data_IF_191155048468
#
_entry.id   IF_191155048468
#
_cell.length_a   1.000
_cell.length_b   1.000
_cell.length_c   1.000
_cell.angle_alpha   90.00
_cell.angle_beta   90.00
_cell.angle_gamma   90.00
#
_symmetry.space_group_name_H-M   'P 1'
#
loop_
_entity.id
_entity.type
_entity.pdbx_description
1 polymer ?
#
# COMPACT_ATOMS: atom_id res chain seq x y z
N UNK A 1 -16.11 -21.22 -14.12
CA UNK A 1 -15.02 -21.11 -12.93
C UNK A 1 -13.88 -20.48 -13.92
N UNK A 2 -13.50 -19.10 -13.67
CA UNK A 2 -12.76 -18.04 -14.25
C UNK A 2 -11.60 -18.18 -13.65
N UNK A 3 -10.01 -19.20 -14.07
CA UNK A 3 -9.14 -18.70 -13.22
C UNK A 3 -8.97 -17.00 -13.79
N UNK A 4 -8.99 -16.39 -12.22
CA UNK A 4 -8.77 -14.70 -11.80
C UNK A 4 -7.35 -14.90 -12.78
N UNK A 5 -6.65 -15.05 -14.28
CA UNK A 5 -5.40 -14.17 -14.55
C UNK A 5 -5.30 -13.12 -14.52
N UNK A 6 -4.47 -12.80 -13.45
CA UNK A 6 -3.75 -11.18 -13.03
C UNK A 6 -3.07 -11.10 -14.41
N UNK A 7 -3.52 -10.47 -15.36
CA UNK A 7 -3.09 -9.87 -16.73
C UNK A 7 -2.84 -8.42 -16.87
N UNK A 8 -3.30 -7.62 -16.39
CA UNK A 8 -3.25 -6.53 -16.56
C UNK A 8 -3.56 -5.28 -15.28
N UNK A 9 -3.49 -4.10 -15.02
CA UNK A 9 -3.00 -3.09 -14.12
C UNK A 9 -4.84 -3.62 -13.59
N UNK A 10 -5.72 -3.25 -14.43
CA UNK A 10 -7.11 -3.11 -14.28
C UNK A 10 -7.26 -4.65 -13.37
N UNK A 11 -7.15 -5.47 -13.27
CA UNK A 11 -7.23 -6.94 -12.84
C UNK A 11 -6.50 -6.85 -11.30
N UNK A 12 -5.21 -6.40 -11.65
CA UNK A 12 -4.86 -6.13 -9.99
C UNK A 12 -5.37 -5.09 -9.48
N UNK A 13 -5.88 -3.80 -9.80
CA UNK A 13 -6.50 -2.70 -8.85
C UNK A 13 -7.69 -3.67 -8.79
N UNK A 14 -8.69 -4.45 -9.24
CA UNK A 14 -9.78 -4.77 -8.51
C UNK A 14 -9.07 -5.88 -7.51
N UNK A 15 -8.13 -6.55 -7.67
CA UNK A 15 -7.42 -7.57 -6.46
C UNK A 15 -7.17 -6.33 -5.40
N UNK A 16 -6.42 -5.49 -5.91
CA UNK A 16 -6.67 -3.84 -4.38
C UNK A 16 -7.32 -3.74 -3.70
N UNK A 17 -8.38 -3.59 -4.50
CA UNK A 17 -9.93 -3.40 -3.81
C UNK A 17 -10.15 -4.48 -2.70
N UNK A 18 -10.41 -5.22 -3.32
CA UNK A 18 -10.95 -6.97 -2.57
C UNK A 18 -9.69 -6.87 -1.34
N UNK A 19 -8.88 -6.63 -1.22
CA UNK A 19 -7.59 -6.72 -0.23
C UNK A 19 -8.14 -5.77 0.82
N UNK A 20 -8.59 -4.35 0.68
CA UNK A 20 -8.75 -3.37 1.03
C UNK A 20 -10.16 -3.75 2.13
N UNK A 21 -11.28 -4.18 1.50
CA UNK A 21 -12.06 -5.08 1.22
C UNK A 21 -12.13 -5.87 2.58
N UNK A 22 -11.58 -6.49 2.54
CA UNK A 22 -10.74 -7.29 3.68
C UNK A 22 -10.06 -7.45 4.89
N UNK A 23 -9.22 -6.19 4.63
CA UNK A 23 -8.79 -5.13 5.66
C UNK A 23 -9.58 -4.64 6.57
N UNK A 24 -10.87 -4.33 6.41
CA UNK A 24 -12.01 -3.71 6.40
C UNK A 24 -12.77 -4.57 7.52
N UNK A 25 -12.89 -5.91 6.93
CA UNK A 25 -13.50 -6.92 7.90
C UNK A 25 -12.87 -7.17 8.88
N UNK A 26 -11.48 -7.76 8.15
CA UNK A 26 -10.54 -8.31 9.30
C UNK A 26 -9.11 -7.83 9.26
N UNK A 27 -9.13 -7.08 10.58
CA UNK A 27 -7.96 -6.04 10.78
C UNK A 27 -6.45 -6.56 10.82
N UNK A 28 -6.03 -7.47 10.04
CA UNK A 28 -4.36 -8.23 10.05
C UNK A 28 -3.62 -7.41 9.64
N UNK A 29 -2.18 -7.13 9.97
CA UNK A 29 -0.91 -6.98 9.56
C UNK A 29 -0.62 -7.89 7.89
N UNK A 30 -1.07 -8.70 7.89
CA UNK A 30 -0.88 -9.69 6.74
C UNK A 30 -2.02 -9.03 5.47
N UNK A 31 -3.06 -8.55 6.03
CA UNK A 31 -3.99 -7.89 5.06
C UNK A 31 -3.43 -6.94 4.78
N UNK A 32 -2.90 -5.86 5.76
CA UNK A 32 -1.96 -4.51 5.53
C UNK A 32 -1.27 -4.96 4.07
N UNK A 33 -0.30 -5.77 4.36
CA UNK A 33 0.81 -5.91 3.11
C UNK A 33 0.59 -6.54 2.39
N UNK A 34 -0.83 -7.68 2.03
CA UNK A 34 -1.48 -8.18 0.86
C UNK A 34 -1.64 -6.50 0.20
N UNK A 35 -2.71 -5.97 1.17
CA UNK A 35 -3.15 -5.23 0.18
C UNK A 35 -2.09 -4.11 -0.63
N UNK A 36 -0.76 -3.32 0.30
CA UNK A 36 0.15 -2.85 -0.55
C UNK A 36 1.13 -3.18 -1.34
N UNK A 37 1.15 -4.46 -1.25
CA UNK A 37 2.25 -5.45 -2.22
C UNK A 37 1.58 -5.03 -3.68
N UNK A 38 0.02 -5.74 -2.97
CA UNK A 38 -0.80 -5.59 -4.46
C UNK A 38 -1.48 -4.13 -5.29
N UNK A 39 -1.46 -2.80 -4.63
CA UNK A 39 -1.60 -1.71 -5.01
C UNK A 39 0.00 -1.38 -5.25
N UNK A 40 0.97 -1.57 -5.11
CA UNK A 40 2.22 -1.08 -5.92
C UNK A 40 2.05 -1.99 -6.98
N UNK A 41 2.18 -2.94 -7.26
CA UNK A 41 2.21 -4.45 -8.22
C UNK A 41 1.47 -3.55 -9.22
N UNK A 42 0.45 -2.90 -8.79
CA UNK A 42 -0.27 -1.96 -10.21
C UNK A 42 -0.01 -1.35 -10.88
N UNK A 43 1.55 -0.55 -10.33
CA UNK A 43 2.36 0.15 -11.29
C UNK A 43 3.55 -0.71 -12.24
N UNK A 44 3.58 -1.91 -11.55
CA UNK A 44 4.33 -2.70 -12.41
C UNK A 44 3.97 -3.12 -14.04
N UNK A 45 2.22 -3.24 -13.79
CA UNK A 45 1.76 -3.87 -14.51
C UNK A 45 0.85 -2.49 -15.83
N UNK A 46 0.90 -1.54 -15.08
CA UNK A 46 1.22 -0.26 -15.70
C UNK A 46 2.60 -0.32 -17.15
N UNK A 47 3.55 -0.96 -17.41
CA UNK A 47 4.79 -0.86 -18.06
C UNK A 47 4.22 -1.57 -19.13
N UNK A 48 4.25 -0.55 -20.41
CA UNK A 48 4.03 -0.99 -21.78
C UNK A 48 2.34 -0.76 -21.55
N UNK A 49 1.58 -0.36 -20.81
CA UNK A 49 -0.16 0.05 -20.65
C UNK A 49 -0.15 1.36 -21.09
N UNK A 50 0.70 2.54 -20.28
CA UNK A 50 0.85 3.44 -20.23
C UNK A 50 1.84 4.20 -21.15
N UNK A 51 2.23 5.69 -21.39
CA UNK A 51 3.42 6.20 -21.65
C UNK A 51 4.36 6.30 -20.78
N UNK A 52 5.54 5.90 -20.81
CA UNK A 52 6.57 5.81 -19.50
C UNK A 52 6.90 7.03 -18.55
N UNK A 53 6.70 7.83 -19.53
CA UNK A 53 6.40 9.28 -18.93
C UNK A 53 5.12 9.18 -17.60
N UNK A 54 3.95 8.90 -17.96
CA UNK A 54 3.00 9.25 -17.09
C UNK A 54 3.40 8.02 -15.77
N UNK A 55 3.87 6.85 -16.18
CA UNK A 55 4.22 5.97 -15.54
C UNK A 55 5.28 6.37 -14.36
N UNK A 56 6.59 7.65 -15.05
CA UNK A 56 7.07 7.90 -13.90
C UNK A 56 7.08 8.87 -13.10
N UNK A 57 5.72 9.94 -14.09
CA UNK A 57 5.32 10.77 -12.72
C UNK A 57 4.07 10.12 -11.48
N UNK A 58 3.78 8.84 -11.86
CA UNK A 58 2.87 7.97 -10.94
C UNK A 58 3.92 7.62 -10.15
N UNK A 59 5.14 7.13 -9.76
CA UNK A 59 5.85 6.65 -9.52
C UNK A 59 6.24 7.97 -8.55
N UNK A 60 6.41 8.90 -8.98
CA UNK A 60 7.28 10.19 -8.39
C UNK A 60 6.54 10.55 -7.30
N UNK A 61 5.21 9.94 -7.10
CA UNK A 61 4.05 10.70 -5.93
C UNK A 61 4.48 10.10 -5.11
N UNK A 62 4.30 11.07 -3.79
CA UNK A 62 4.79 11.07 -2.01
C UNK A 62 3.49 9.69 -1.80
N UNK A 63 2.53 9.56 -2.51
CA UNK A 63 1.51 8.44 -1.89
C UNK A 63 2.13 6.84 -2.45
N UNK A 64 2.66 7.30 -3.65
CA UNK A 64 3.52 5.91 -3.97
C UNK A 64 4.42 5.32 -3.84
N UNK A 65 5.13 6.36 -3.30
CA UNK A 65 6.54 6.30 -2.69
C UNK A 65 6.11 5.63 -1.55
N UNK A 66 5.45 5.79 -0.40
CA UNK A 66 5.07 5.36 0.74
C UNK A 66 4.16 3.99 0.55
N UNK A 67 3.34 3.77 -0.37
CA UNK A 67 3.22 2.78 -0.82
C UNK A 67 4.18 1.28 -1.18
N UNK A 68 5.00 1.80 -1.88
CA UNK A 68 6.58 0.96 -2.72
C UNK A 68 7.12 0.60 -1.25
N UNK A 69 7.24 2.15 -0.38
CA UNK A 69 8.21 1.45 1.31
C UNK A 69 7.69 0.77 2.16
N UNK A 70 6.01 0.75 2.43
CA UNK A 70 4.79 -0.20 2.77
C UNK A 70 5.85 -2.00 2.03
N UNK A 71 5.53 -2.02 0.61
CA UNK A 71 5.52 -3.03 0.14
C UNK A 71 6.57 -3.56 0.30
N UNK A 72 8.27 -2.84 -0.03
CA UNK A 72 9.45 -3.48 0.38
C UNK A 72 9.74 -3.70 1.33
N UNK A 73 9.42 -3.31 2.69
CA UNK A 73 9.22 -3.51 3.78
C UNK A 73 8.43 -5.07 4.41
N UNK A 74 7.37 -5.28 3.55
CA UNK A 74 6.53 -6.70 3.52
C UNK A 74 7.65 -7.40 3.12
N UNK A 75 7.65 -7.48 1.76
CA UNK A 75 8.60 -7.89 0.85
C UNK A 75 9.89 -8.73 1.25
N UNK A 76 10.53 -7.86 1.91
CA UNK A 76 12.07 -7.82 2.19
C UNK A 76 12.70 -7.69 3.84
N UNK A 77 11.49 -7.45 4.32
CA UNK A 77 11.58 -7.15 6.10
C UNK A 77 12.65 -5.66 6.24
N UNK A 78 13.28 -5.37 5.40
CA UNK A 78 13.67 -4.27 5.46
C UNK A 78 13.60 -3.11 4.27
N UNK A 79 13.49 -2.15 4.29
CA UNK A 79 13.75 -0.94 3.04
C UNK A 79 14.96 -1.09 2.34
N UNK A 80 14.47 -1.13 1.20
CA UNK A 80 16.41 -0.76 0.52
C UNK A 80 16.86 0.61 0.40
N UNK A 81 18.17 0.45 0.59
CA UNK A 81 19.20 1.53 0.79
C UNK A 81 19.27 2.94 0.50
N UNK A 82 19.04 3.73 1.88
CA UNK A 82 18.62 4.94 1.68
C UNK A 82 18.12 5.69 2.44
N UNK A 83 15.97 5.00 2.78
CA UNK A 83 14.99 5.66 3.39
C UNK A 83 14.71 5.29 4.47
N UNK A 84 14.47 5.89 5.61
CA UNK A 84 14.86 5.61 7.38
C UNK A 84 13.43 4.70 7.23
N UNK A 85 13.79 3.20 7.86
CA UNK A 85 12.29 2.55 8.32
C UNK A 85 11.39 3.18 9.50
N UNK A 86 10.04 2.85 8.70
CA UNK A 86 8.89 3.35 9.39
C UNK A 86 8.48 2.49 10.37
N UNK A 87 8.53 3.18 11.30
CA UNK A 87 7.87 2.67 13.08
C UNK A 87 6.08 2.18 13.20
N UNK A 88 5.86 1.77 13.87
CA UNK A 88 4.56 1.39 14.15
C UNK A 88 4.37 2.15 15.98
N UNK A 89 3.30 3.01 16.18
CA UNK A 89 3.63 3.10 17.24
C UNK A 89 1.82 3.31 18.23
N UNK A 90 2.24 2.84 19.35
CA UNK A 90 0.98 2.50 19.81
C UNK A 90 0.16 3.86 20.75
N UNK A 91 -0.57 4.29 20.81
CA UNK A 91 -1.39 5.12 21.98
C UNK A 91 -1.88 4.51 22.17
N UNK A 92 -1.53 3.48 23.58
CA UNK A 92 -2.30 3.57 24.99
C UNK A 92 -1.10 3.35 25.80
N UNK A 93 -0.39 4.94 26.22
CA UNK A 93 0.49 5.18 27.38
C UNK A 93 1.69 4.62 27.08
N UNK A 94 2.33 4.15 26.27
CA UNK A 94 3.59 3.79 26.21
C UNK A 94 4.83 4.44 24.88
N UNK A 95 5.50 5.28 24.81
CA UNK A 95 6.19 5.97 23.95
C UNK A 95 7.61 4.63 23.57
N UNK A 96 7.22 3.93 22.32
CA UNK A 96 8.24 2.27 21.74
C UNK A 96 7.98 2.80 20.71
N UNK A 97 9.36 2.57 20.20
CA UNK A 97 9.63 3.04 18.78
C UNK A 97 9.83 0.87 18.25
N UNK A 98 8.87 0.80 17.46
CA UNK A 98 8.75 -0.99 16.87
C UNK A 98 8.41 -0.86 15.94
N UNK A 99 9.30 -1.87 14.98
CA UNK A 99 9.04 -2.29 13.70
C UNK A 99 7.68 -2.54 13.17
N UNK A 100 7.16 -2.27 12.67
CA UNK A 100 5.94 -3.00 11.93
C UNK A 100 5.66 -4.17 12.01
N UNK A 101 5.91 -4.51 12.51
CA UNK A 101 6.28 -6.58 12.65
C UNK A 101 6.10 -6.35 14.08
N UNK A 102 6.42 -6.02 15.18
CA UNK A 102 6.28 -6.02 16.26
C UNK A 102 5.52 -5.29 16.86
N UNK A 103 4.17 -4.20 16.19
CA UNK A 103 3.27 -3.99 17.24
C UNK A 103 1.80 -5.06 16.23
N UNK A 104 1.31 -5.29 17.55
CA UNK A 104 0.10 -6.44 17.55
C UNK A 104 -0.89 -5.60 16.87
N UNK A 105 -1.21 -5.28 15.89
CA UNK A 105 -2.42 -4.81 14.74
C UNK A 105 -4.05 -5.46 15.29
N UNK A 106 -3.62 -6.37 16.17
CA UNK A 106 -4.89 -7.07 16.80
C UNK A 106 -5.74 -6.17 18.48
N UNK A 107 -4.64 -5.09 18.79
CA UNK A 107 -5.19 -4.67 19.97
C UNK A 107 -5.81 -3.88 19.86
N UNK A 108 -7.55 -4.32 19.39
CA UNK A 108 -8.66 -3.61 19.37
C UNK A 108 -8.41 -1.74 19.51
N UNK A 109 -7.98 -1.45 18.23
CA UNK A 109 -7.78 0.23 18.00
C UNK A 109 -6.66 0.81 17.15
N UNK A 110 -5.42 -0.02 16.95
CA UNK A 110 -4.18 0.34 16.06
C UNK A 110 -4.38 0.16 14.45
N UNK A 111 -4.51 1.66 14.20
CA UNK A 111 -4.46 1.53 12.74
C UNK A 111 -3.68 2.39 11.99
N UNK A 112 -2.77 2.98 12.95
CA UNK A 112 -1.69 3.98 12.45
C UNK A 112 -0.40 3.41 12.22
N UNK A 113 0.09 4.40 11.12
CA UNK A 113 1.97 3.81 11.02
C UNK A 113 2.20 5.34 10.61
N UNK A 114 3.42 5.56 11.31
CA UNK A 114 4.84 6.03 11.56
C UNK A 114 5.92 6.61 10.72
N UNK A 115 5.88 7.27 9.82
CA UNK A 115 7.43 7.25 9.28
C UNK A 115 8.43 8.05 10.51
N UNK A 116 9.53 7.83 10.14
CA UNK A 116 10.82 8.37 11.18
C UNK A 116 10.92 9.93 11.33
N UNK A 117 10.28 10.59 9.51
CA UNK A 117 9.92 12.24 9.82
C UNK A 117 9.22 12.97 10.03
N UNK A 118 8.26 12.01 10.93
CA UNK A 118 7.28 12.29 11.91
C UNK A 118 5.50 11.94 11.01
N UNK A 119 5.56 11.17 9.74
CA UNK A 119 4.54 11.21 8.85
C UNK A 119 4.09 10.33 9.41
N UNK A 120 2.59 10.41 10.16
CA UNK A 120 1.57 9.68 10.42
C UNK A 120 0.37 9.65 9.93
N UNK A 121 -0.01 8.02 9.19
CA UNK A 121 -0.46 7.51 8.52
C UNK A 121 -1.77 6.48 8.95
N UNK A 122 -3.17 6.84 9.09
CA UNK A 122 -3.95 5.71 8.85
C UNK A 122 -4.12 4.86 8.08
N UNK A 123 -3.58 3.31 8.38
CA UNK A 123 -3.67 2.34 6.71
C UNK A 123 -5.07 2.25 6.03
N UNK A 124 -6.22 2.63 6.60
CA UNK A 124 -7.90 2.33 5.75
C UNK A 124 -7.21 4.03 4.89
N UNK A 125 -7.60 4.69 5.82
CA UNK A 125 -7.41 6.10 5.00
C UNK A 125 -6.73 5.63 3.84
N UNK A 126 -4.87 5.75 4.09
CA UNK A 126 -4.25 5.62 3.56
C UNK A 126 -4.18 4.56 2.07
N UNK A 127 -4.75 3.63 2.63
CA UNK A 127 -5.24 2.29 1.59
C UNK A 127 -6.19 3.03 0.56
N UNK A 128 -7.46 3.62 1.53
CA UNK A 128 -8.66 4.19 0.23
C UNK A 128 -8.11 5.18 -0.45
N UNK A 129 -7.07 6.15 -0.15
CA UNK A 129 -6.53 7.32 -0.90
C UNK A 129 -5.59 6.35 -2.21
N UNK A 130 -4.71 5.53 -1.90
CA UNK A 130 -3.65 5.02 -2.99
C UNK A 130 -4.92 4.63 -3.83
N UNK A 131 -5.54 3.74 -2.88
CA UNK A 131 -6.54 2.94 -4.30
C UNK A 131 -7.39 3.93 -5.32
N UNK A 132 -7.86 4.98 -4.39
CA UNK A 132 -8.65 6.19 -5.46
C UNK A 132 -7.92 6.69 -6.43
N UNK A 133 -6.93 6.66 -6.12
CA UNK A 133 -5.71 7.39 -6.76
C UNK A 133 -5.03 6.50 -7.92
N UNK A 134 -4.87 5.43 -7.76
CA UNK A 134 -4.83 4.67 -8.60
C UNK A 134 -6.17 4.36 -9.85
N UNK A 135 -7.53 4.61 -8.84
CA UNK A 135 -8.82 4.40 -9.89
C UNK A 135 -8.23 5.58 -10.95
N UNK A 136 -8.60 6.74 -9.94
CA UNK A 136 -8.19 7.86 -11.18
C UNK A 136 -7.08 7.90 -12.32
N UNK A 137 -6.12 7.41 -11.82
CA UNK A 137 -4.90 7.48 -12.99
C UNK A 137 -5.36 6.48 -13.97
N UNK A 138 -5.75 5.37 -13.72
CA UNK A 138 -6.37 4.34 -14.66
C UNK A 138 -7.81 4.85 -15.79
N UNK A 139 -8.78 5.86 -15.03
CA UNK A 139 -9.84 6.35 -15.66
C UNK A 139 -8.78 7.15 -16.62
N UNK A 140 -8.38 8.23 -16.12
CA UNK A 140 -7.49 8.85 -17.12
C UNK A 140 -6.72 8.70 -18.30
N UNK A 141 -6.41 7.51 -18.10
CA UNK A 141 -5.85 6.51 -19.51
C UNK A 141 -6.87 5.25 -20.26
N UNK A 142 -8.22 5.59 -19.76
CA UNK A 142 -9.10 4.80 -20.43
C UNK A 142 -8.80 3.47 -20.05
N UNK A 143 -8.02 2.84 -19.33
CA UNK A 143 -8.58 1.57 -18.88
C UNK A 143 -9.48 1.01 -17.61
N UNK A 144 -10.55 0.19 -17.98
CA UNK A 144 -11.58 0.32 -17.64
C UNK A 144 -11.17 -1.04 -16.14
N UNK A 145 -11.55 -0.90 -15.11
CA UNK A 145 -11.66 -1.77 -14.11
C UNK A 145 -12.73 -2.10 -12.67
#
# INVERSE_FOLDING_TARGET
MGFFELTDAAAMLRKARRELDRLAHEPSIDHVFNFFVTAHSVTDYLKGAVPESDRSALLAEPDIQLCRDVSNKAKHMKLDRGRPDPATHHVSGALGSAAFNTVAFNASGERWVRWPDGTELEMMTFGTAVLKHLEQFLSTHGIAF
#
